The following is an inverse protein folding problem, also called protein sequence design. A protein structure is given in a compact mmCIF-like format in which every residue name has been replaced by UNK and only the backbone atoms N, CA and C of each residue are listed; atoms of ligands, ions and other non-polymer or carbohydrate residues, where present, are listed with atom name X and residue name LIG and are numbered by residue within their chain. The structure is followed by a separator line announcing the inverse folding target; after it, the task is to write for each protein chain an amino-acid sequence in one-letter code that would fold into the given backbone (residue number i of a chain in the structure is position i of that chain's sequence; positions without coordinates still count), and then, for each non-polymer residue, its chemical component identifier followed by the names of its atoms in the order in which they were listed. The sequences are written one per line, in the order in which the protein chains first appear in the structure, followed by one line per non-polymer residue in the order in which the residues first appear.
data_IF_964583282646
#
_entry.id   IF_964583282646
#
_cell.length_a   1.000
_cell.length_b   1.000
_cell.length_c   1.000
_cell.angle_alpha   90.00
_cell.angle_beta   90.00
_cell.angle_gamma   90.00
#
_symmetry.space_group_name_H-M   'P 1'
#
loop_
_entity.id
_entity.type
_entity.pdbx_description
1 polymer ?
#
# COMPACT_ATOMS: atom_id res chain seq x y z
N UNK A 1 45.32 37.74 -29.06
CA UNK A 1 46.44 37.92 -28.18
C UNK A 1 46.76 37.06 -27.31
N UNK A 2 48.10 36.67 -26.97
CA UNK A 2 48.40 35.77 -26.38
C UNK A 2 47.46 34.21 -26.47
N UNK A 3 49.07 33.48 -27.08
CA UNK A 3 50.14 32.92 -26.92
C UNK A 3 50.32 31.43 -26.56
N UNK A 4 50.91 30.87 -27.42
CA UNK A 4 51.08 29.30 -27.01
C UNK A 4 52.22 29.40 -26.35
N UNK A 5 52.34 28.10 -25.27
CA UNK A 5 53.58 27.23 -24.57
C UNK A 5 53.08 26.36 -23.84
N UNK A 6 53.58 25.55 -23.66
CA UNK A 6 54.90 24.60 -24.18
C UNK A 6 55.07 22.94 -22.98
N UNK A 7 55.51 21.98 -23.45
CA UNK A 7 55.90 21.12 -23.07
C UNK A 7 56.74 20.76 -21.95
N UNK A 8 57.15 20.62 -21.13
CA UNK A 8 58.33 19.49 -20.14
C UNK A 8 57.50 18.71 -19.14
N UNK A 9 57.43 17.30 -19.28
CA UNK A 9 58.88 16.62 -18.91
C UNK A 9 60.05 17.10 -17.69
N UNK A 10 59.53 16.32 -17.19
CA UNK A 10 60.38 16.29 -15.96
C UNK A 10 60.60 14.73 -15.40
N UNK A 11 61.49 13.83 -15.74
CA UNK A 11 61.85 12.44 -14.78
C UNK A 11 63.20 12.75 -13.90
N UNK A 12 63.29 12.30 -12.98
CA UNK A 12 64.25 12.34 -12.11
C UNK A 12 64.06 11.39 -10.93
N UNK A 13 65.11 10.26 -10.78
CA UNK A 13 65.80 10.05 -10.61
C UNK A 13 65.82 9.75 -9.10
N UNK A 14 66.24 8.21 -8.49
CA UNK A 14 67.18 7.82 -7.66
C UNK A 14 67.53 8.16 -6.27
N UNK A 15 67.21 7.26 -5.38
CA UNK A 15 68.32 6.03 -4.78
C UNK A 15 68.44 6.68 -3.35
N UNK A 16 68.66 5.79 -2.38
CA UNK A 16 69.72 4.85 -2.16
C UNK A 16 69.27 3.82 -0.92
N UNK A 17 69.95 2.57 -0.78
CA UNK A 17 69.49 1.95 0.50
C UNK A 17 70.57 2.23 1.13
N UNK A 18 70.38 1.97 2.34
CA UNK A 18 71.59 1.42 3.79
C UNK A 18 70.90 0.50 4.47
N UNK A 19 71.43 -0.70 4.62
CA UNK A 19 71.56 -2.12 5.26
C UNK A 19 72.47 -1.48 6.44
N UNK A 20 72.47 -1.16 7.86
CA UNK A 20 73.19 -1.20 9.30
C UNK A 20 72.35 -2.33 10.09
N UNK A 21 73.20 -3.20 10.60
CA UNK A 21 72.93 -4.04 11.93
C UNK A 21 73.19 -3.24 13.15
N UNK A 22 72.08 -3.91 14.22
CA UNK A 22 73.03 -4.40 15.55
C UNK A 22 72.12 -5.03 16.28
N UNK A 23 72.76 -6.14 16.62
CA UNK A 23 71.54 -6.92 17.50
C UNK A 23 72.12 -6.48 19.11
N UNK A 24 70.90 -6.08 19.67
CA UNK A 24 71.38 -6.03 20.77
C UNK A 24 70.43 -6.90 22.18
N UNK A 25 70.91 -7.50 22.73
CA UNK A 25 70.45 -8.22 24.35
C UNK A 25 69.32 -7.71 24.77
N UNK A 26 68.28 -8.91 25.11
CA UNK A 26 67.76 -8.70 26.55
C UNK A 26 66.41 -7.78 26.80
N UNK A 27 65.55 -8.68 26.71
CA UNK A 27 64.47 -8.12 28.05
C UNK A 27 62.98 -7.91 27.44
N UNK A 28 62.48 -8.60 28.23
CA UNK A 28 60.82 -8.32 28.05
C UNK A 28 59.55 -8.58 27.41
N UNK A 29 58.40 -9.60 27.13
CA UNK A 29 57.43 -9.62 27.21
C UNK A 29 56.40 -8.65 26.84
N UNK A 30 55.60 -8.69 25.81
CA UNK A 30 54.46 -8.26 24.83
C UNK A 30 53.98 -8.79 23.73
N UNK A 31 53.34 -9.84 23.84
CA UNK A 31 51.85 -10.16 22.72
C UNK A 31 52.41 -10.15 21.20
N UNK A 32 52.58 -11.52 20.87
CA UNK A 32 52.46 -11.80 19.53
C UNK A 32 50.76 -11.70 19.53
N UNK A 33 50.12 -10.63 18.66
CA UNK A 33 49.29 -10.92 18.33
C UNK A 33 49.55 -10.42 16.60
N UNK A 34 49.51 -11.78 15.60
CA UNK A 34 48.91 -12.06 14.47
C UNK A 34 48.50 -10.71 13.59
N UNK A 35 49.32 -10.86 12.34
CA UNK A 35 49.56 -10.03 11.15
C UNK A 35 47.89 -10.20 11.08
N UNK A 36 47.01 -8.93 11.43
CA UNK A 36 45.66 -8.86 10.57
C UNK A 36 46.28 -8.18 9.25
N UNK A 37 46.82 -8.87 8.08
CA UNK A 37 46.16 -7.90 6.83
C UNK A 37 44.72 -7.36 6.93
N UNK A 38 44.68 -6.00 6.88
CA UNK A 38 43.54 -5.25 6.54
C UNK A 38 43.47 -5.75 4.76
N UNK A 39 43.02 -6.46 4.46
CA UNK A 39 42.51 -6.83 2.57
C UNK A 39 42.33 -5.15 2.38
N UNK A 40 42.75 -4.34 1.68
CA UNK A 40 41.49 -3.01 0.99
C UNK A 40 40.12 -4.05 0.28
N UNK A 41 39.23 -3.60 0.60
CA UNK A 41 37.75 -3.91 -0.09
C UNK A 41 37.90 -4.30 -1.49
N UNK A 42 37.44 -4.74 -2.47
CA UNK A 42 37.85 -5.20 -3.67
C UNK A 42 37.09 -3.53 -4.33
N UNK A 43 37.58 -2.57 -4.58
CA UNK A 43 36.97 -1.43 -5.69
C UNK A 43 35.85 -2.13 -6.46
N UNK A 44 34.89 -2.01 -6.29
CA UNK A 44 33.36 -1.86 -6.69
C UNK A 44 33.67 -1.99 -8.18
N UNK A 45 33.61 -3.13 -9.13
CA UNK A 45 33.28 -3.17 -10.77
C UNK A 45 32.32 -2.18 -10.65
N UNK A 46 32.50 -1.00 -11.24
CA UNK A 46 31.44 -0.24 -11.89
C UNK A 46 30.63 -1.02 -12.88
N UNK A 47 30.03 -2.03 -12.52
CA UNK A 47 28.84 -2.39 -13.70
C UNK A 47 28.46 -1.68 -14.18
N UNK A 48 29.00 -1.29 -15.78
CA UNK A 48 28.28 -0.22 -16.72
C UNK A 48 26.92 -0.71 -16.73
N UNK A 49 26.13 0.04 -15.91
CA UNK A 49 24.44 -0.33 -15.92
C UNK A 49 24.12 0.23 -17.23
N UNK A 50 23.80 -0.56 -18.48
CA UNK A 50 23.13 -0.14 -19.36
C UNK A 50 21.90 -0.12 -19.21
N UNK A 51 21.50 1.31 -19.22
CA UNK A 51 20.24 2.39 -19.08
C UNK A 51 19.52 1.88 -20.60
N UNK A 52 18.20 1.92 -20.33
CA UNK A 52 17.60 2.40 -21.47
C UNK A 52 16.41 3.56 -21.02
N UNK A 53 15.85 4.46 -21.69
CA UNK A 53 15.26 5.47 -21.67
C UNK A 53 13.50 5.30 -21.99
N UNK A 54 12.82 5.55 -21.46
CA UNK A 54 11.39 5.00 -21.75
C UNK A 54 10.41 6.23 -21.76
N UNK A 55 9.25 6.46 -22.31
CA UNK A 55 8.47 7.49 -22.59
C UNK A 55 7.12 7.00 -21.50
N UNK A 56 6.63 7.28 -20.68
CA UNK A 56 5.59 7.06 -20.07
C UNK A 56 4.33 8.06 -20.43
N UNK A 57 3.56 7.21 -20.46
CA UNK A 57 1.69 8.53 -21.06
C UNK A 57 0.72 7.87 -20.33
N UNK A 58 -0.04 9.16 -20.52
CA UNK A 58 -1.77 8.57 -19.93
C UNK A 58 -2.11 8.58 -18.41
N UNK A 59 -2.57 7.33 -18.07
CA UNK A 59 -3.35 7.44 -17.14
C UNK A 59 -2.37 6.72 -15.45
N UNK A 60 -1.42 7.83 -16.05
CA UNK A 60 -0.10 7.65 -14.68
C UNK A 60 -0.29 8.64 -13.82
N UNK A 61 0.37 8.81 -12.31
CA UNK A 61 0.28 10.01 -11.28
C UNK A 61 1.25 10.90 -12.10
N UNK A 62 2.30 10.20 -12.85
CA UNK A 62 3.64 11.25 -13.31
C UNK A 62 3.97 10.76 -14.36
N UNK A 63 2.89 11.93 -15.78
CA UNK A 63 3.57 11.40 -16.96
C UNK A 63 5.28 11.63 -17.36
N UNK A 64 6.06 11.01 -18.08
CA UNK A 64 7.29 11.92 -18.45
C UNK A 64 8.17 10.71 -18.97
N UNK A 65 9.21 11.03 -19.06
CA UNK A 65 10.14 10.05 -19.40
C UNK A 65 11.71 9.68 -18.26
N UNK A 66 11.27 8.31 -18.24
CA UNK A 66 12.19 7.38 -17.14
C UNK A 66 13.39 6.69 -17.56
N UNK A 67 14.80 6.80 -16.96
CA UNK A 67 15.99 5.67 -17.00
C UNK A 67 15.46 4.90 -16.06
N UNK A 68 15.85 3.36 -16.94
CA UNK A 68 15.50 2.14 -16.11
C UNK A 68 16.93 1.14 -16.53
N UNK A 69 17.49 0.08 -15.68
CA UNK A 69 18.26 -0.68 -16.30
C UNK A 69 18.09 -1.80 -17.41
N UNK A 70 18.89 -1.89 -18.75
CA UNK A 70 18.38 -2.43 -19.54
C UNK A 70 17.86 -4.04 -19.15
N UNK A 71 16.42 -4.70 -19.85
CA UNK A 71 15.94 -5.67 -19.01
C UNK A 71 14.71 -5.56 -18.20
N UNK A 72 14.34 -4.54 -17.92
CA UNK A 72 13.55 -3.70 -17.10
C UNK A 72 12.29 -4.23 -17.52
N UNK A 73 10.84 -4.25 -16.90
CA UNK A 73 9.91 -4.32 -17.95
C UNK A 73 8.99 -3.16 -17.30
N UNK A 74 7.23 -2.83 -18.05
CA UNK A 74 6.59 -1.86 -18.12
C UNK A 74 6.27 -1.59 -16.89
N UNK A 75 5.79 -2.79 -15.83
CA UNK A 75 5.71 -2.65 -14.75
C UNK A 75 6.44 -1.95 -13.52
N UNK A 76 7.77 -2.01 -13.43
CA UNK A 76 8.75 -1.19 -12.86
C UNK A 76 9.05 -0.08 -13.40
N UNK A 77 8.80 0.58 -14.75
CA UNK A 77 8.77 1.97 -15.07
C UNK A 77 7.56 2.70 -14.64
N UNK A 78 6.24 1.83 -14.68
CA UNK A 78 4.90 2.73 -14.06
C UNK A 78 4.61 2.81 -12.71
N UNK A 79 5.74 1.88 -11.99
CA UNK A 79 6.38 2.04 -10.28
C UNK A 79 6.80 3.49 -10.33
N UNK A 80 7.91 3.67 -11.05
CA UNK A 80 8.71 4.97 -11.06
C UNK A 80 7.90 6.16 -11.48
N UNK A 81 6.57 5.86 -12.21
CA UNK A 81 6.07 6.80 -12.62
C UNK A 81 4.72 7.15 -11.55
N UNK A 82 5.34 6.24 -10.27
CA UNK A 82 4.02 6.94 -8.97
C UNK A 82 3.00 5.68 -9.03
N UNK A 83 3.15 5.15 -10.12
CA UNK A 83 1.77 3.79 -10.59
C UNK A 83 0.87 4.60 -11.39
N UNK A 84 -0.35 4.10 -11.38
CA UNK A 84 -1.57 4.13 -12.43
C UNK A 84 -2.12 5.04 -11.34
N UNK A 85 -3.13 5.87 -12.01
CA UNK A 85 -4.52 6.46 -11.82
C UNK A 85 -5.93 5.76 -11.10
N UNK A 86 -6.72 5.87 -10.55
CA UNK A 86 -8.02 5.11 -10.68
C UNK A 86 -8.49 4.84 -11.64
N UNK A 87 -8.28 5.74 -12.78
CA UNK A 87 -8.85 5.66 -14.21
C UNK A 87 -8.69 5.18 -15.01
N UNK A 88 -7.25 4.46 -14.75
CA UNK A 88 -5.74 3.57 -15.65
C UNK A 88 -7.10 2.16 -16.08
N UNK A 89 -6.78 1.83 -17.27
CA UNK A 89 -7.61 0.63 -17.92
C UNK A 89 -6.10 -0.08 -17.92
N UNK A 90 -6.05 -1.27 -16.64
CA UNK A 90 -5.38 -1.98 -16.67
C UNK A 90 -5.09 -3.36 -17.02
N UNK A 91 -6.42 -3.50 -17.84
CA UNK A 91 -6.49 -4.86 -18.76
C UNK A 91 -5.97 -4.75 -20.35
N UNK A 92 -6.22 -3.19 -20.40
CA UNK A 92 -5.24 -3.17 -22.09
C UNK A 92 -3.72 -2.83 -21.90
N UNK A 93 -3.24 -3.12 -20.33
CA UNK A 93 -1.53 -2.75 -20.34
C UNK A 93 -1.31 -3.99 -20.10
N UNK A 94 -0.20 -4.38 -21.00
CA UNK A 94 1.00 -5.43 -20.74
C UNK A 94 2.36 -4.81 -19.53
N UNK A 95 1.89 -5.07 -18.65
CA UNK A 95 2.54 -5.03 -17.62
C UNK A 95 4.13 -5.85 -17.60
N UNK A 96 3.99 -7.15 -18.27
CA UNK A 96 5.56 -7.81 -18.29
C UNK A 96 6.25 -7.19 -19.67
N UNK A 97 5.88 -6.49 -20.84
CA UNK A 97 6.64 -6.02 -21.39
C UNK A 97 8.08 -6.09 -21.11
N UNK A 98 8.68 -6.21 -22.36
CA UNK A 98 10.12 -5.84 -21.56
C UNK A 98 10.07 -4.21 -22.49
N UNK A 99 11.38 -3.29 -21.63
CA UNK A 99 11.71 -2.15 -22.39
C UNK A 99 12.28 -1.98 -23.33
N UNK A 100 12.81 -1.25 -23.93
CA UNK A 100 13.24 -1.37 -24.93
C UNK A 100 13.62 0.72 -24.66
N UNK A 101 14.70 0.95 -25.57
CA UNK A 101 15.41 2.10 -25.36
C UNK A 101 14.61 3.31 -26.52
N UNK A 102 14.05 4.53 -26.54
CA UNK A 102 12.94 4.70 -26.72
C UNK A 102 11.86 4.40 -26.91
N UNK A 103 11.16 3.76 -26.16
CA UNK A 103 10.10 2.91 -26.56
C UNK A 103 9.52 3.97 -25.34
N UNK A 104 8.14 3.23 -25.38
CA UNK A 104 6.48 4.50 -25.36
C UNK A 104 5.90 3.64 -24.66
N UNK A 105 5.28 3.68 -23.56
CA UNK A 105 4.67 2.92 -22.42
C UNK A 105 3.30 3.99 -22.71
N UNK A 106 1.86 3.31 -23.08
CA UNK A 106 0.24 4.80 -22.73
C UNK A 106 -0.59 3.44 -22.07
N UNK A 107 -0.90 4.20 -21.09
CA UNK A 107 -1.42 3.78 -20.15
C UNK A 107 -2.86 4.20 -20.87
N UNK A 108 -4.05 3.46 -20.79
CA UNK A 108 -5.11 4.00 -21.45
C UNK A 108 -6.11 4.21 -20.49
N UNK A 109 -7.04 4.93 -20.43
CA UNK A 109 -8.19 5.59 -19.41
C UNK A 109 -9.18 4.50 -19.97
N UNK A 110 -9.75 4.50 -18.66
CA UNK A 110 -11.30 3.41 -18.30
C UNK A 110 -11.95 4.23 -19.40
N UNK A 111 -12.70 3.77 -20.26
CA UNK A 111 -14.27 3.87 -20.78
C UNK A 111 -15.29 4.60 -19.97
N UNK A 112 -16.07 6.04 -19.62
CA UNK A 112 -16.72 6.33 -19.01
C UNK A 112 -17.57 5.50 -18.46
N UNK A 113 -18.60 4.58 -19.25
CA UNK A 113 -19.41 3.53 -19.15
C UNK A 113 -18.68 2.73 -17.77
N UNK A 114 -17.39 1.99 -17.82
CA UNK A 114 -16.42 1.96 -17.03
C UNK A 114 -16.16 2.34 -15.55
N UNK A 115 -15.97 3.55 -16.11
CA UNK A 115 -16.03 4.46 -14.30
C UNK A 115 -17.35 4.47 -13.68
N UNK A 116 -17.97 4.61 -14.50
CA UNK A 116 -19.59 4.66 -13.64
C UNK A 116 -19.53 3.22 -12.81
N UNK A 117 -19.67 2.42 -13.72
CA UNK A 117 -19.92 0.76 -12.87
C UNK A 117 -18.84 0.68 -11.85
N UNK A 118 -17.40 1.34 -11.99
CA UNK A 118 -16.51 1.11 -10.86
C UNK A 118 -17.16 1.96 -9.72
N UNK A 119 -17.11 3.37 -10.22
CA UNK A 119 -17.56 3.96 -8.59
C UNK A 119 -19.15 3.18 -8.28
N UNK A 120 -20.10 3.29 -9.00
CA UNK A 120 -20.90 2.27 -8.25
C UNK A 120 -21.29 1.42 -7.51
N UNK A 121 -19.98 0.26 -7.98
CA UNK A 121 -19.26 -0.94 -7.14
C UNK A 121 -18.91 -0.29 -5.85
N UNK A 122 -17.96 0.96 -6.03
CA UNK A 122 -17.30 1.30 -4.88
C UNK A 122 -18.02 1.37 -3.82
N UNK A 123 -19.48 1.57 -3.71
CA UNK A 123 -20.49 2.84 -3.66
C UNK A 123 -21.05 1.66 -2.92
N UNK A 124 -21.61 0.16 -3.62
CA UNK A 124 -21.90 -0.80 -2.82
C UNK A 124 -20.99 -1.74 -1.73
N UNK A 125 -19.47 -1.55 -2.27
CA UNK A 125 -18.71 -2.19 -1.36
C UNK A 125 -18.19 -1.43 0.18
N UNK A 126 -18.78 0.18 0.09
CA UNK A 126 -19.36 0.65 1.53
C UNK A 126 -20.34 0.34 2.04
N UNK A 127 -21.44 -0.35 1.79
CA UNK A 127 -22.53 -0.65 2.28
C UNK A 127 -22.46 -2.18 2.17
N UNK A 128 -21.10 -3.01 2.34
CA UNK A 128 -20.90 -4.29 2.50
C UNK A 128 -19.74 -4.70 3.23
N UNK A 129 -19.68 -4.55 4.51
CA UNK A 129 -18.52 -4.76 5.89
C UNK A 129 -19.90 -5.86 6.28
N UNK A 130 -20.43 -6.68 5.62
CA UNK A 130 -21.25 -7.77 6.45
C UNK A 130 -21.32 -8.74 5.50
N UNK A 131 -19.97 -9.79 5.86
CA UNK A 131 -19.90 -11.32 5.13
C UNK A 131 -21.39 -12.02 5.74
N UNK A 132 -21.67 -12.76 4.26
CA UNK A 132 -22.55 -13.80 4.65
C UNK A 132 -21.68 -15.31 4.45
N UNK A 133 -21.29 -15.63 5.79
CA UNK A 133 -21.06 -17.29 6.29
C UNK A 133 -20.37 -17.00 7.35
N UNK A 134 -21.29 -17.57 8.42
CA UNK A 134 -20.73 -18.35 9.14
C UNK A 134 -21.94 -18.44 9.92
N UNK A 135 -22.99 -19.81 9.74
CA UNK A 135 -23.46 -19.84 10.60
C UNK A 135 -23.40 -20.67 12.20
N UNK A 136 -23.40 -19.39 12.91
CA UNK A 136 -23.77 -19.35 14.36
C UNK A 136 -25.39 -19.42 14.87
N UNK A 137 -26.01 -20.14 15.37
CA UNK A 137 -26.76 -19.88 15.79
C UNK A 137 -27.33 -18.70 17.50
N UNK A 138 -27.06 -17.98 16.99
CA UNK A 138 -27.06 -16.83 17.78
C UNK A 138 -27.87 -15.49 17.14
N UNK A 139 -28.85 -15.25 17.64
CA UNK A 139 -29.87 -14.45 17.12
C UNK A 139 -29.37 -12.59 16.97
N UNK A 140 -29.65 -11.88 15.84
CA UNK A 140 -28.94 -10.54 15.40
C UNK A 140 -29.51 -9.74 17.05
N UNK A 141 -28.71 -9.17 17.63
CA UNK A 141 -29.27 -8.27 19.12
C UNK A 141 -28.65 -6.85 18.93
N UNK A 142 -29.90 -6.24 18.47
CA UNK A 142 -30.51 -4.97 18.05
C UNK A 142 -30.67 -4.00 19.08
N UNK A 143 -29.87 -2.99 18.85
CA UNK A 143 -30.02 -2.37 19.89
C UNK A 143 -31.22 -1.14 19.92
N UNK A 144 -31.95 -1.08 21.06
CA UNK A 144 -33.45 -0.43 20.36
C UNK A 144 -32.78 1.02 20.77
N UNK A 145 -32.15 1.79 21.22
CA UNK A 145 -31.73 2.97 21.45
C UNK A 145 -31.22 3.70 20.01
N UNK A 146 -30.31 2.96 19.52
CA UNK A 146 -29.31 3.09 18.41
C UNK A 146 -29.12 2.83 17.25
N UNK A 147 -30.83 1.46 16.97
CA UNK A 147 -30.70 1.30 16.02
C UNK A 147 -30.92 1.69 14.82
N UNK A 148 -30.67 1.67 13.17
CA UNK A 148 -31.38 2.33 12.76
C UNK A 148 -32.92 1.46 12.28
N UNK A 149 -33.56 2.19 11.37
CA UNK A 149 -34.91 1.80 10.87
C UNK A 149 -35.05 0.39 10.21
N UNK A 150 -34.02 -0.14 9.23
CA UNK A 150 -33.28 -1.28 8.46
C UNK A 150 -33.14 -1.80 9.69
N UNK A 151 -32.36 -1.96 10.40
CA UNK A 151 -32.16 -2.98 11.34
C UNK A 151 -33.23 -3.36 12.21
N UNK A 152 -33.95 -2.48 12.64
CA UNK A 152 -35.40 -2.67 13.25
C UNK A 152 -36.54 -3.89 12.43
N UNK A 153 -36.10 -3.47 10.98
CA UNK A 153 -36.83 -4.61 10.41
C UNK A 153 -36.18 -5.97 10.26
N UNK A 154 -35.24 -6.13 10.77
CA UNK A 154 -34.68 -7.64 10.86
C UNK A 154 -35.34 -8.14 12.04
N UNK A 155 -35.99 -7.80 12.74
CA UNK A 155 -36.49 -8.31 13.94
C UNK A 155 -37.74 -9.02 14.04
N UNK A 156 -37.96 -10.18 13.79
CA UNK A 156 -38.99 -11.48 13.68
C UNK A 156 -40.52 -10.78 14.03
N UNK A 157 -41.33 -10.40 12.95
CA UNK A 157 -42.15 -9.87 13.10
C UNK A 157 -42.57 -8.29 12.89
N UNK A 158 -41.38 -7.64 13.11
CA UNK A 158 -41.51 -6.10 12.80
C UNK A 158 -41.49 -5.85 11.40
N UNK A 159 -42.06 -4.94 10.57
CA UNK A 159 -42.16 -4.60 9.15
C UNK A 159 -41.87 -3.23 9.13
N UNK A 160 -41.74 -2.40 8.01
CA UNK A 160 -41.38 -1.02 7.88
C UNK A 160 -41.91 0.11 8.70
N UNK A 161 -43.63 -0.53 8.67
CA UNK A 161 -44.85 0.22 9.85
C UNK A 161 -44.79 0.59 11.00
N UNK A 162 -43.95 -0.67 11.47
CA UNK A 162 -44.16 -0.83 12.72
C UNK A 162 -42.15 -0.15 13.45
N UNK A 163 -40.89 -0.26 12.85
CA UNK A 163 -39.80 -0.28 12.98
C UNK A 163 -40.04 1.70 13.00
N UNK A 164 -40.71 2.37 12.28
CA UNK A 164 -41.13 3.90 11.99
C UNK A 164 -41.38 4.09 13.46
N UNK A 165 -42.10 3.43 13.73
CA UNK A 165 -43.38 3.57 15.06
C UNK A 165 -42.70 3.42 16.89
N UNK A 166 -41.16 2.23 16.27
CA UNK A 166 -40.19 2.08 16.96
C UNK A 166 -39.39 3.06 17.24
N UNK A 167 -38.82 3.52 16.12
CA UNK A 167 -38.42 5.11 16.15
C UNK A 167 -38.56 6.18 16.28
N UNK A 168 -40.19 6.45 16.08
CA UNK A 168 -40.68 7.41 16.83
C UNK A 168 -40.86 7.91 18.55
N UNK A 169 -41.21 6.92 18.85
CA UNK A 169 -41.50 6.61 20.13
C UNK A 169 -39.82 6.52 20.91
N UNK A 170 -39.10 6.14 20.63
CA UNK A 170 -37.49 6.55 20.81
C UNK A 170 -37.67 8.22 21.44
N UNK A 171 -37.62 8.58 20.08
CA UNK A 171 -37.26 9.97 19.62
C UNK A 171 -38.46 10.85 20.82
N UNK A 172 -39.85 10.33 21.47
CA UNK A 172 -40.18 10.96 22.27
C UNK A 172 -39.67 11.30 23.57
N UNK A 173 -39.53 9.75 23.94
CA UNK A 173 -38.85 8.82 25.40
C UNK A 173 -37.61 8.33 25.60
N UNK A 174 -37.11 7.76 24.47
CA UNK A 174 -36.59 6.61 24.86
C UNK A 174 -37.05 5.39 25.52
N UNK A 175 -36.15 4.50 24.91
CA UNK A 175 -36.29 2.93 25.77
C UNK A 175 -35.44 3.07 27.19
N UNK A 176 -35.64 2.90 28.04
CA UNK A 176 -34.98 2.46 29.54
C UNK A 176 -35.10 1.24 29.88
N UNK A 177 -36.46 0.28 29.23
CA UNK A 177 -35.97 -1.46 29.22
C UNK A 177 -36.38 -1.92 28.02
N UNK A 178 -36.43 -2.99 27.84
CA UNK A 178 -36.39 -4.08 26.57
C UNK A 178 -38.00 -3.78 26.24
N UNK A 179 -38.99 -4.63 27.79
CA UNK A 179 -40.40 -4.35 27.38
C UNK A 179 -41.00 -3.42 27.40
N UNK A 180 -40.23 -2.22 27.48
CA UNK A 180 -41.13 -0.85 26.54
C UNK A 180 -41.32 -0.92 25.64
N UNK A 181 -40.87 -1.53 24.67
CA UNK A 181 -41.01 -1.65 23.16
C UNK A 181 -42.51 -2.11 23.09
N UNK A 182 -43.35 -2.66 24.24
CA UNK A 182 -44.63 -3.53 23.83
C UNK A 182 -45.63 -2.35 24.01
N UNK A 183 -44.82 -0.43 24.75
CA UNK A 183 -46.17 -0.01 24.63
C UNK A 183 -45.74 0.99 22.88
N UNK A 184 -45.21 0.36 21.99
CA UNK A 184 -44.86 0.95 20.81
C UNK A 184 -46.14 0.07 19.88
N UNK A 185 -47.56 1.38 18.99
CA UNK A 185 -48.33 0.47 18.72
C UNK A 185 -48.07 -0.65 17.13
N UNK A 186 -49.02 -1.81 17.23
CA UNK A 186 -48.39 -2.88 16.44
C UNK A 186 -47.55 -3.73 17.42
N UNK A 187 -46.77 -3.46 18.35
CA UNK A 187 -45.83 -4.56 18.99
C UNK A 187 -46.87 -4.84 20.20
N UNK A 188 -47.19 -6.64 19.82
CA UNK A 188 -48.21 -6.97 21.63
C UNK A 188 -46.99 -7.81 21.95
N UNK A 189 -47.36 -8.86 23.28
CA UNK A 189 -46.65 -10.07 23.53
C UNK A 189 -46.15 -10.75 22.90
N UNK A 190 -47.14 -11.30 21.94
CA UNK A 190 -46.79 -12.45 20.85
C UNK A 190 -45.74 -12.37 19.99
N UNK A 191 -45.50 -11.02 19.66
CA UNK A 191 -44.38 -10.82 18.81
C UNK A 191 -43.01 -10.49 19.50
N UNK A 192 -43.42 -9.62 20.76
CA UNK A 192 -42.53 -9.56 21.76
C UNK A 192 -41.61 -10.85 22.20
N UNK A 193 -42.46 -11.71 22.73
CA UNK A 193 -42.25 -13.18 22.84
C UNK A 193 -40.77 -13.69 21.67
N UNK A 194 -41.35 -13.30 20.51
CA UNK A 194 -40.35 -14.10 19.38
C UNK A 194 -38.62 -13.06 19.22
N UNK A 195 -38.71 -12.17 19.44
CA UNK A 195 -38.07 -11.19 19.02
C UNK A 195 -37.13 -10.99 20.72
N UNK A 196 -37.64 -11.04 22.11
CA UNK A 196 -36.77 -10.57 22.81
C UNK A 196 -35.25 -10.83 23.32
N UNK A 197 -35.19 -12.15 22.64
CA UNK A 197 -33.82 -12.26 22.80
C UNK A 197 -32.46 -12.19 21.94
N UNK A 198 -33.21 -11.43 20.65
CA UNK A 198 -32.41 -10.66 19.93
C UNK A 198 -32.59 -8.75 20.01
N UNK A 199 -32.83 -8.69 21.18
CA UNK A 199 -32.95 -6.97 21.36
C UNK A 199 -31.70 -6.84 22.83
N UNK A 200 -31.43 -5.44 22.78
CA UNK A 200 -30.46 -5.27 23.54
C UNK A 200 -30.88 -3.23 23.87
N UNK A 201 -30.01 -2.69 24.91
CA UNK A 201 -30.66 -1.54 25.36
C UNK A 201 -29.48 -0.40 24.86
#
# INVERSE_FOLDING_TARGET
MEKRTLQKVGLLCASVALCSAASWWSGNEGESREARQVAEPPAAAAVEEVSVTVCVSGAVKQPGVYQIPKGSRAQQVIELAGGVTEEADMDKVNLAQLCKDGGHIKVPRLSQARLKKKLQKKTETVQRTEDPAASETGGILVHLNSATEAELEQLPGIGQATARQIVLFRNRRGFRSIEEIMQVPGIGPAKFAKMRDCLTL
#
